data_IF_503300492853
#
_entry.id   IF_503300492853
#
_cell.length_a   1.000
_cell.length_b   1.000
_cell.length_c   1.000
_cell.angle_alpha   90.00
_cell.angle_beta   90.00
_cell.angle_gamma   90.00
#
_symmetry.space_group_name_H-M   'P 1'
#
loop_
_entity.id
_entity.type
_entity.pdbx_description
1 polymer ?
#
# COMPACT_ATOMS: atom_id res chain seq x y z
N UNK A 1 4.02 11.73 10.16
CA UNK A 1 3.73 10.65 9.62
C UNK A 1 4.19 9.35 9.70
N UNK A 2 3.11 7.96 9.91
CA UNK A 2 3.42 7.02 10.70
C UNK A 2 3.72 5.76 9.70
N UNK A 3 5.38 5.74 9.85
CA UNK A 3 5.97 4.56 9.05
C UNK A 3 4.79 2.78 8.68
N UNK A 4 5.27 2.41 7.63
CA UNK A 4 4.58 0.46 7.80
C UNK A 4 4.81 -0.14 9.02
N UNK A 5 6.24 0.51 9.63
CA UNK A 5 6.42 -0.50 10.98
C UNK A 5 5.63 -0.93 11.45
N UNK A 6 4.39 -0.37 12.05
CA UNK A 6 3.11 -0.62 12.75
C UNK A 6 1.78 -0.89 12.16
N UNK A 7 1.48 -0.78 10.95
CA UNK A 7 -0.14 -1.11 10.27
C UNK A 7 0.37 -1.14 8.94
N UNK A 8 -0.29 -3.19 8.85
CA UNK A 8 -0.18 -3.91 7.80
C UNK A 8 0.54 -4.77 7.38
N UNK A 9 0.70 -5.99 8.13
CA UNK A 9 1.75 -7.12 7.77
C UNK A 9 1.31 -7.28 6.10
N UNK A 10 0.16 -7.15 5.74
CA UNK A 10 -0.04 -7.37 4.33
C UNK A 10 0.38 -6.64 3.17
N UNK A 11 0.46 -5.46 3.56
CA UNK A 11 1.49 -4.30 2.58
C UNK A 11 2.98 -4.42 2.41
N UNK A 12 3.63 -5.36 3.32
CA UNK A 12 5.01 -5.90 2.94
C UNK A 12 5.15 -5.79 2.05
N UNK A 13 6.64 -5.50 1.31
CA UNK A 13 7.35 -6.15 0.53
C UNK A 13 9.10 -6.63 0.65
N UNK A 14 8.82 -7.26 0.25
CA UNK A 14 10.54 -8.36 1.04
C UNK A 14 11.38 -7.80 -0.07
N UNK A 15 12.66 -7.48 0.90
CA UNK A 15 13.73 -6.82 0.38
C UNK A 15 13.44 -5.07 -0.09
N UNK A 16 12.41 -4.16 -0.11
CA UNK A 16 11.65 -3.25 -0.32
C UNK A 16 11.91 -2.35 1.46
N UNK A 17 11.81 -1.06 1.60
CA UNK A 17 11.05 -0.42 2.25
C UNK A 17 10.37 0.21 1.81
N UNK A 18 9.12 0.30 2.03
CA UNK A 18 8.12 0.97 1.44
C UNK A 18 7.16 1.45 2.72
N UNK A 19 6.85 2.78 2.08
CA UNK A 19 5.79 3.18 3.25
C UNK A 19 4.36 3.96 2.20
N UNK A 20 3.43 3.58 3.58
CA UNK A 20 1.59 3.95 2.64
C UNK A 20 0.88 3.87 3.92
N UNK A 21 -0.33 4.27 3.58
CA UNK A 21 -1.03 4.76 4.41
C UNK A 21 -2.60 3.91 3.92
N UNK A 22 -3.77 3.14 4.61
CA UNK A 22 -4.84 2.49 4.71
C UNK A 22 -6.00 4.13 4.51
N UNK A 23 -7.00 3.84 3.86
CA UNK A 23 -8.16 4.39 3.97
C UNK A 23 -9.19 3.77 3.60
N UNK A 24 -10.08 3.91 4.87
CA UNK A 24 -11.73 3.24 4.85
C UNK A 24 -12.71 4.15 5.12
N UNK A 25 -13.22 4.17 3.99
CA UNK A 25 -14.60 5.44 4.05
C UNK A 25 -16.29 4.78 3.69
N UNK A 26 -16.85 5.11 5.12
CA UNK A 26 -18.51 4.56 4.08
C UNK A 26 -19.10 5.01 3.01
N UNK A 27 -19.60 4.29 2.59
CA UNK A 27 -20.14 4.92 1.14
C UNK A 27 -21.75 5.71 1.75
N UNK A 28 -21.44 7.27 0.56
CA UNK A 28 -22.72 8.16 1.23
C UNK A 28 -24.00 7.29 0.33
N UNK A 29 -25.14 7.33 1.04
CA UNK A 29 -26.11 7.21 0.54
C UNK A 29 -27.30 8.86 1.10
N UNK A 30 -28.63 8.64 0.33
CA UNK A 30 -29.59 9.30 0.30
C UNK A 30 -30.29 10.07 1.85
N UNK A 31 -29.76 9.04 2.78
CA UNK A 31 -29.99 9.14 4.03
C UNK A 31 -28.70 9.39 5.41
N UNK A 32 -27.55 9.57 4.85
CA UNK A 32 -26.52 9.41 5.44
C UNK A 32 -25.33 8.57 5.17
N UNK A 33 -24.59 7.75 5.53
CA UNK A 33 -23.67 6.71 5.43
C UNK A 33 -24.14 4.94 5.79
N UNK A 34 -23.32 4.28 4.72
CA UNK A 34 -23.98 3.35 4.73
C UNK A 34 -22.88 2.27 5.93
N UNK A 35 -23.60 1.54 6.68
CA UNK A 35 -22.56 1.51 7.82
C UNK A 35 -22.33 0.41 7.45
N UNK A 36 -22.58 -0.65 6.65
CA UNK A 36 -22.15 -2.37 5.93
C UNK A 36 -21.22 -2.10 5.25
N UNK A 37 -21.04 -0.93 4.32
CA UNK A 37 -20.54 -1.35 3.11
C UNK A 37 -19.35 0.17 2.99
N UNK A 38 -18.03 -0.57 2.69
CA UNK A 38 -17.06 0.82 3.05
C UNK A 38 -16.39 0.56 1.30
N UNK A 39 -15.61 1.82 0.94
CA UNK A 39 -14.67 2.47 -0.23
C UNK A 39 -13.32 2.11 0.45
N UNK A 40 -12.34 0.68 0.25
CA UNK A 40 -11.27 0.47 0.72
C UNK A 40 -10.32 1.15 0.07
N UNK A 41 -8.95 1.71 0.70
CA UNK A 41 -8.20 2.25 -0.32
C UNK A 41 -6.89 2.39 0.62
N UNK A 42 -5.58 1.79 -0.47
CA UNK A 42 -4.34 2.20 0.12
C UNK A 42 -3.39 2.73 -0.96
N UNK A 43 -2.65 4.00 -0.64
CA UNK A 43 -1.66 4.56 -0.92
C UNK A 43 0.05 4.31 -0.68
N UNK A 44 0.61 3.28 -1.21
CA UNK A 44 1.94 3.80 -0.78
C UNK A 44 3.43 4.12 -1.70
N UNK A 45 4.16 4.31 -1.36
CA UNK A 45 5.59 4.65 -2.01
C UNK A 45 6.83 3.90 -2.07
N UNK A 46 7.47 3.74 -2.70
CA UNK A 46 8.95 3.23 -2.44
C UNK A 46 9.90 3.29 -3.39
N UNK A 47 11.02 3.06 -3.00
CA UNK A 47 11.78 2.57 -1.80
C UNK A 47 11.86 3.80 -1.01
N UNK A 48 11.42 3.66 0.21
CA UNK A 48 11.31 5.26 1.12
C UNK A 48 12.45 6.11 1.11
N UNK A 49 13.74 5.37 0.58
CA UNK A 49 14.80 6.47 0.45
C UNK A 49 15.11 7.58 -0.20
N UNK A 50 14.84 6.74 -1.83
CA UNK A 50 14.87 7.38 -2.67
C UNK A 50 13.22 6.71 -3.69
N UNK A 51 12.38 7.53 -3.69
CA UNK A 51 11.45 6.89 -3.79
C UNK A 51 11.02 7.29 -5.50
N UNK A 52 10.65 5.91 -6.51
CA UNK A 52 10.69 5.48 -7.21
C UNK A 52 9.14 5.09 -8.47
N UNK A 53 8.45 4.77 -7.29
CA UNK A 53 7.02 4.98 -7.67
C UNK A 53 6.12 5.28 -6.53
N UNK A 54 4.83 5.40 -6.94
CA UNK A 54 3.44 5.93 -6.08
C UNK A 54 2.19 4.82 -6.70
N UNK A 55 1.61 3.70 -5.91
CA UNK A 55 0.77 3.39 -6.31
C UNK A 55 -0.62 3.59 -5.24
N UNK A 56 -1.64 3.73 -5.83
CA UNK A 56 -3.01 3.83 -5.55
C UNK A 56 -3.80 3.18 -5.67
N UNK A 57 -4.08 1.93 -4.56
CA UNK A 57 -5.34 0.84 -5.08
C UNK A 57 -6.73 1.68 -4.51
N UNK A 58 -7.83 1.56 -5.29
CA UNK A 58 -8.96 2.00 -4.81
C UNK A 58 -9.81 0.57 -5.12
N UNK A 59 -11.01 -0.01 -3.86
CA UNK A 59 -11.51 -0.61 -4.06
C UNK A 59 -12.93 -0.54 -3.66
N UNK A 60 -14.06 -0.27 -4.79
CA UNK A 60 -15.14 -0.13 -4.39
C UNK A 60 -15.94 -1.46 -3.67
N UNK A 61 -16.91 -1.39 -2.67
CA UNK A 61 -17.35 -2.36 -1.76
C UNK A 61 -16.71 -3.44 -1.96
N UNK A 62 -15.44 -3.74 -1.35
CA UNK A 62 -14.71 -4.89 -1.45
C UNK A 62 -16.21 -5.86 -0.24
N UNK A 63 -16.31 -6.93 -0.91
CA UNK A 63 -17.23 -8.04 -0.10
C UNK A 63 -16.45 -9.16 0.69
N UNK A 64 -15.15 -9.10 0.89
CA UNK A 64 -14.35 -9.99 1.56
C UNK A 64 -14.10 -9.36 2.81
N UNK A 65 -13.93 -7.67 2.88
CA UNK A 65 -13.54 -7.48 4.63
C UNK A 65 -13.86 -5.73 4.09
N UNK A 66 -14.77 -5.26 4.82
CA UNK A 66 -14.56 -3.89 4.97
C UNK A 66 -13.31 -2.92 5.97
N UNK A 67 -11.98 -3.56 6.06
CA UNK A 67 -11.20 -3.19 6.59
C UNK A 67 -10.06 -3.08 4.81
N UNK A 68 -9.91 -1.60 4.82
CA UNK A 68 -8.40 -2.10 3.52
C UNK A 68 -7.31 -2.55 3.83
N UNK A 69 -6.75 -2.75 5.61
CA UNK A 69 -5.79 -3.35 5.67
C UNK A 69 -5.65 -4.68 5.16
N UNK A 70 -7.58 -5.54 4.88
CA UNK A 70 -7.06 -7.11 4.54
C UNK A 70 -7.33 -6.80 3.31
N UNK A 71 -7.95 -5.46 2.19
CA UNK A 71 -8.25 -5.90 1.17
C UNK A 71 -7.46 -5.26 0.10
N UNK A 72 -7.13 -3.28 -0.12
CA UNK A 72 -6.39 -3.08 -0.40
C UNK A 72 -5.13 -3.39 -0.60
N UNK A 73 -4.69 -3.43 1.12
CA UNK A 73 -3.27 -3.86 1.07
C UNK A 73 -2.54 -4.49 0.71
N UNK A 74 -3.28 -5.90 0.33
CA UNK A 74 -2.53 -7.63 0.10
C UNK A 74 -2.19 -6.68 -1.51
N UNK A 75 -3.32 -6.12 -2.30
CA UNK A 75 -3.24 -5.98 -3.79
C UNK A 75 -1.78 -4.96 -3.90
N UNK A 76 -1.86 -3.77 -3.11
CA UNK A 76 -0.43 -2.95 -3.35
C UNK A 76 0.82 -4.40 -3.05
N UNK A 77 0.33 -4.69 -2.26
CA UNK A 77 2.33 -5.62 -1.93
C UNK A 77 2.26 -6.50 -3.39
N UNK A 78 0.98 -6.76 -4.13
CA UNK A 78 1.30 -7.72 -5.20
C UNK A 78 1.61 -6.82 -6.19
N UNK A 79 1.03 -5.30 -6.31
CA UNK A 79 1.31 -4.90 -7.50
C UNK A 79 2.89 -3.96 -7.43
N UNK A 80 3.03 -3.96 -6.24
CA UNK A 80 4.51 -3.51 -5.76
C UNK A 80 5.80 -4.05 -5.96
N UNK A 81 5.86 -5.56 -5.65
CA UNK A 81 6.24 -6.89 -6.14
C UNK A 81 6.84 -6.86 -8.06
N UNK A 82 5.63 -6.47 -8.78
CA UNK A 82 5.38 -6.74 -9.70
C UNK A 82 6.39 -5.27 -10.53
N UNK A 83 5.88 -3.97 -9.66
CA UNK A 83 6.46 -2.71 -9.99
C UNK A 83 8.09 -2.80 -9.61
N UNK A 84 8.66 -2.86 -8.94
CA UNK A 84 9.91 -2.92 -8.80
C UNK A 84 10.45 -3.95 -9.78
N UNK A 85 10.32 -5.19 -9.89
CA UNK A 85 10.53 -6.02 -11.01
C UNK A 85 10.51 -5.12 -12.46
N UNK A 86 9.55 -4.52 -12.87
CA UNK A 86 9.70 -4.37 -13.99
C UNK A 86 10.15 -2.69 -14.27
N UNK A 87 10.81 -1.67 -12.78
CA UNK A 87 11.07 -0.44 -13.17
C UNK A 87 12.76 -1.26 -13.04
N UNK A 88 13.31 -2.21 -12.76
CA UNK A 88 14.53 -2.72 -12.60
C UNK A 88 15.23 -1.97 -11.52
N UNK A 89 14.11 -1.71 -9.89
CA UNK A 89 14.71 -1.49 -8.65
C UNK A 89 15.38 -2.63 -8.19
N UNK A 90 16.52 -2.59 -7.85
CA UNK A 90 17.59 -3.23 -6.74
C UNK A 90 16.68 -3.48 -4.89
N UNK A 91 17.02 -4.26 -4.36
CA UNK A 91 16.46 -4.27 -3.32
C UNK A 91 17.37 -3.50 -2.36
N UNK A 92 16.55 -2.74 -1.14
CA UNK A 92 17.32 -1.91 -0.41
C UNK A 92 18.67 -1.99 -0.08
N UNK A 93 18.99 -3.26 0.07
CA UNK A 93 21.03 -3.90 0.76
C UNK A 93 21.55 -3.36 -0.44
N UNK A 94 21.02 -4.25 -1.99
CA UNK A 94 21.84 -3.75 -2.71
C UNK A 94 21.99 -2.02 -3.34
N UNK A 95 20.72 -1.43 -2.90
CA UNK A 95 20.81 0.14 -2.98
C UNK A 95 21.55 0.89 -2.18
N UNK A 96 21.68 0.21 -0.98
CA UNK A 96 22.37 0.98 0.15
C UNK A 96 24.08 0.77 0.08
N UNK A 97 24.53 -0.37 -0.11
CA UNK A 97 25.92 -0.38 -0.53
C UNK A 97 26.28 0.41 -1.45
N UNK A 98 25.87 1.25 -3.02
CA UNK A 98 26.17 2.15 -3.50
C UNK A 98 26.12 3.41 -2.46
N UNK A 99 25.32 3.51 -1.88
CA UNK A 99 24.92 4.80 -1.21
C UNK A 99 25.94 5.06 -0.24
N UNK A 100 26.93 4.63 0.45
CA UNK A 100 27.73 4.53 1.70
C UNK A 100 29.15 4.91 1.01
N UNK A 101 29.38 5.18 -0.07
CA UNK A 101 30.87 5.99 -0.80
C UNK A 101 30.79 7.08 -0.83
#
# INVERSE_FOLDING_TARGET
>A
TVSLESESSLALLPGYRVAGKTGTAQIPTDYGYDPNHTNASFIGWGPVDDPRFLIYVWLQEPQTSIWSSQTAAPVFSIVAEQTVIALNIPPDLVRNQYGSR
#
